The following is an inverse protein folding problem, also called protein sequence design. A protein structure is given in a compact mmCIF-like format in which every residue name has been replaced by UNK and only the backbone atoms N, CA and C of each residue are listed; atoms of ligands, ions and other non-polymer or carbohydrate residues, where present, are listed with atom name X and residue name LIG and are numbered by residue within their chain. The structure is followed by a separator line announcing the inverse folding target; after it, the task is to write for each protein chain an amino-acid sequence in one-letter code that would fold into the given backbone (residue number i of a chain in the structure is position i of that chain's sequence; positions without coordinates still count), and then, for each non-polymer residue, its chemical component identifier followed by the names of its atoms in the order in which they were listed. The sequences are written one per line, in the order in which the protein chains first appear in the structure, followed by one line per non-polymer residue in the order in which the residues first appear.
data_IF_306091444588
#
_entry.id   IF_306091444588
#
_cell.length_a   1.000
_cell.length_b   1.000
_cell.length_c   1.000
_cell.angle_alpha   90.00
_cell.angle_beta   90.00
_cell.angle_gamma   90.00
#
_symmetry.space_group_name_H-M   'P 1'
#
loop_
_entity.id
_entity.type
_entity.pdbx_description
1 polymer ?
#
# COMPACT_ATOMS: atom_id res chain seq x y z
N UNK A 1 12.14 1.98 -3.69
CA UNK A 1 11.56 3.24 -3.48
C UNK A 1 11.26 4.04 -2.01
N UNK A 2 10.99 3.29 -1.62
CA UNK A 2 10.84 4.06 0.12
C UNK A 2 12.24 3.64 0.60
N UNK A 3 13.01 2.69 0.59
CA UNK A 3 14.42 2.43 1.18
C UNK A 3 15.01 3.54 0.72
N UNK A 4 15.37 3.61 -0.63
CA UNK A 4 16.06 4.80 -1.47
C UNK A 4 15.31 5.88 -0.43
N UNK A 5 14.31 6.68 -0.91
CA UNK A 5 14.04 7.98 0.07
C UNK A 5 14.90 7.91 1.29
N UNK A 6 14.47 6.73 2.47
CA UNK A 6 15.18 7.05 3.79
C UNK A 6 16.46 6.50 3.36
N UNK A 7 17.33 6.52 2.32
CA UNK A 7 18.53 6.55 2.18
C UNK A 7 19.34 7.89 2.36
N UNK A 8 18.40 8.77 1.43
CA UNK A 8 19.34 9.97 1.57
C UNK A 8 18.70 11.34 2.84
N UNK A 9 17.63 11.01 3.14
CA UNK A 9 17.47 11.30 4.57
C UNK A 9 17.81 11.33 5.47
N UNK A 10 18.11 12.66 6.19
CA UNK A 10 19.11 12.92 7.55
C UNK A 10 18.58 11.81 8.92
N UNK A 11 18.84 11.51 9.66
CA UNK A 11 18.85 10.44 10.91
C UNK A 11 17.28 11.44 11.50
N UNK A 12 16.46 10.92 12.08
CA UNK A 12 15.09 11.75 12.91
C UNK A 12 14.29 12.39 11.12
N UNK A 13 14.55 12.52 10.11
CA UNK A 13 13.88 12.75 9.10
C UNK A 13 12.96 11.96 8.80
N UNK A 14 11.66 12.04 8.02
CA UNK A 14 10.45 11.99 8.14
C UNK A 14 9.91 11.39 6.79
N UNK A 15 8.85 10.71 6.45
CA UNK A 15 8.40 10.41 5.26
C UNK A 15 6.90 10.70 6.12
N UNK A 16 5.75 11.24 5.58
CA UNK A 16 4.79 11.15 5.31
C UNK A 16 4.24 10.34 4.43
N UNK A 17 3.03 9.92 4.58
CA UNK A 17 1.92 9.11 4.05
C UNK A 17 1.19 9.30 4.19
N UNK A 18 0.26 9.70 3.24
CA UNK A 18 -1.56 9.58 3.52
C UNK A 18 -1.66 8.60 2.82
N UNK A 19 -2.16 7.98 3.49
CA UNK A 19 -3.00 6.35 2.56
C UNK A 19 -4.10 6.29 2.65
N UNK A 20 -4.98 5.73 1.63
CA UNK A 20 -6.02 5.50 1.78
C UNK A 20 -6.59 4.12 2.66
N UNK A 21 -7.66 4.22 3.39
CA UNK A 21 -8.00 3.33 3.87
C UNK A 21 -9.07 2.40 3.13
N UNK A 22 -8.56 1.23 2.18
CA UNK A 22 -9.34 0.74 1.59
C UNK A 22 -10.85 0.36 1.97
N UNK A 23 -11.31 0.21 2.94
CA UNK A 23 -12.40 0.04 3.40
C UNK A 23 -13.51 1.12 2.94
N UNK A 24 -13.26 1.91 2.34
CA UNK A 24 -13.57 3.33 1.98
C UNK A 24 -13.61 3.89 0.58
N UNK A 25 -13.07 2.75 0.06
CA UNK A 25 -13.17 3.20 -1.54
C UNK A 25 -13.32 1.94 -2.37
N UNK A 26 -13.24 2.46 -3.80
CA UNK A 26 -13.42 1.12 -4.69
C UNK A 26 -12.79 -0.14 -4.78
N UNK A 27 -11.98 -0.06 -3.55
CA UNK A 27 -10.70 -1.55 -2.88
C UNK A 27 -11.50 -2.16 -1.93
N UNK A 28 -12.98 -1.29 -1.53
CA UNK A 28 -13.27 -1.99 -0.58
C UNK A 28 -13.66 -3.65 -0.26
N UNK A 29 -13.72 -4.82 -1.38
CA UNK A 29 -13.59 -5.71 -1.90
C UNK A 29 -12.30 -6.81 -1.68
N UNK A 30 -11.21 -5.85 -1.92
CA UNK A 30 -9.93 -6.36 -2.21
C UNK A 30 -9.12 -6.44 -0.80
N UNK A 31 -8.69 -7.76 -0.56
CA UNK A 31 -7.71 -8.27 0.42
C UNK A 31 -6.56 -7.00 0.62
N UNK A 32 -6.37 -6.82 1.66
CA UNK A 32 -5.57 -6.08 2.45
C UNK A 32 -3.77 -7.02 1.78
N UNK A 33 -2.86 -5.71 1.27
CA UNK A 33 -1.71 -6.24 1.01
C UNK A 33 -0.62 -6.75 1.63
N UNK A 34 -0.37 -8.10 1.54
CA UNK A 34 0.30 -8.86 2.27
C UNK A 34 1.65 -8.33 3.01
N UNK A 35 2.94 -9.39 3.29
CA UNK A 35 3.87 -9.13 3.70
C UNK A 35 5.21 -9.97 2.70
N UNK A 36 4.32 -11.09 2.01
CA UNK A 36 5.03 -11.60 1.12
C UNK A 36 5.21 -10.93 -0.35
N UNK A 37 3.82 -10.31 -0.06
CA UNK A 37 3.52 -8.85 -1.75
C UNK A 37 4.77 -8.46 -1.62
N UNK A 38 4.64 -7.30 -0.49
CA UNK A 38 5.53 -6.69 -0.28
C UNK A 38 6.92 -6.73 -0.53
N UNK A 39 7.53 -7.98 0.01
CA UNK A 39 9.21 -8.14 0.06
C UNK A 39 9.39 -9.07 -1.50
N UNK A 40 8.16 -9.48 -2.02
CA UNK A 40 8.65 -9.81 -3.38
C UNK A 40 8.70 -8.75 -4.68
N UNK A 41 7.92 -7.85 -4.24
CA UNK A 41 7.80 -6.86 -4.88
C UNK A 41 9.06 -5.96 -4.49
N UNK A 42 9.60 -5.81 -3.67
CA UNK A 42 10.87 -5.37 -3.60
C UNK A 42 12.00 -5.80 -4.22
N UNK A 43 12.37 -7.37 -3.90
CA UNK A 43 13.35 -8.04 -4.73
C UNK A 43 12.97 -7.76 -6.74
N UNK A 44 12.09 -8.01 -6.89
CA UNK A 44 11.36 -8.17 -8.29
C UNK A 44 11.91 -6.69 -8.66
N UNK A 45 11.26 -5.57 -7.68
CA UNK A 45 11.62 -4.37 -8.72
C UNK A 45 10.87 -4.08 -9.67
N UNK A 46 9.59 -4.46 -9.75
CA UNK A 46 8.99 -3.94 -11.16
C UNK A 46 8.69 -2.14 -11.08
N UNK A 47 9.07 -1.94 -12.48
CA UNK A 47 8.93 -0.59 -12.68
C UNK A 47 7.42 -0.02 -13.16
N UNK A 48 6.75 -1.19 -13.37
CA UNK A 48 5.40 -0.86 -13.82
C UNK A 48 4.37 -1.96 -12.86
N UNK A 49 3.10 -1.86 -12.76
CA UNK A 49 1.91 -3.06 -12.45
C UNK A 49 2.42 -3.72 -13.11
N UNK A 50 2.52 -4.95 -12.59
CA UNK A 50 2.61 -6.02 -12.43
C UNK A 50 0.93 -7.23 -13.07
N UNK A 51 1.00 -7.76 -13.81
CA UNK A 51 -0.01 -8.44 -14.60
C UNK A 51 -1.26 -9.17 -13.34
N UNK A 52 -0.45 -9.85 -12.00
CA UNK A 52 -1.28 -9.80 -10.95
C UNK A 52 -1.85 -8.88 -10.00
N UNK A 53 -0.55 -7.62 -10.38
CA UNK A 53 -1.86 -6.28 -9.72
C UNK A 53 -2.83 -5.65 -10.50
N UNK A 54 -2.80 -5.73 -12.10
CA UNK A 54 -3.61 -5.38 -12.98
C UNK A 54 -4.75 -6.47 -12.58
N UNK A 55 -4.71 -7.52 -12.91
CA UNK A 55 -5.40 -8.53 -12.40
C UNK A 55 -6.44 -8.42 -11.42
N UNK A 56 -5.81 -8.44 -10.16
CA UNK A 56 -6.34 -8.09 -8.94
C UNK A 56 -7.56 -6.40 -8.43
N UNK A 57 -6.96 -5.66 -8.85
CA UNK A 57 -7.13 -4.59 -9.18
C UNK A 57 -8.68 -4.05 -9.97
N UNK A 58 -8.63 -4.95 -11.40
CA UNK A 58 -9.71 -4.70 -11.94
C UNK A 58 -11.03 -5.87 -11.83
N UNK A 59 -10.24 -6.99 -11.23
CA UNK A 59 -11.62 -8.08 -11.07
C UNK A 59 -12.32 -7.31 -9.70
N UNK A 60 -11.49 -6.92 -8.42
CA UNK A 60 -12.57 -6.93 -7.21
C UNK A 60 -12.44 -5.37 -6.84
N UNK A 61 -12.57 -4.09 -8.03
CA UNK A 61 -13.10 -2.66 -7.89
C UNK A 61 -14.16 -2.20 -8.36
N UNK A 62 -15.55 -1.66 -8.29
CA UNK A 62 -16.44 -1.40 -8.42
C UNK A 62 -16.71 0.37 -8.72
N UNK A 63 -17.53 0.62 -9.49
CA UNK A 63 -18.02 1.92 -9.57
C UNK A 63 -18.72 2.56 -8.27
N UNK A 64 -17.89 3.82 -8.16
CA UNK A 64 -18.46 5.04 -7.73
C UNK A 64 -18.78 5.86 -7.59
N UNK A 65 -19.92 6.52 -7.33
CA UNK A 65 -20.57 7.84 -7.97
C UNK A 65 -20.62 8.02 -6.67
N UNK A 66 -19.98 8.41 -5.37
CA UNK A 66 -20.45 8.83 -4.02
C UNK A 66 -21.79 8.43 -3.66
N UNK A 67 -22.55 7.68 -4.21
CA UNK A 67 -23.67 7.37 -3.14
C UNK A 67 -23.25 5.75 -2.30
N UNK A 68 -22.35 5.41 -2.03
CA UNK A 68 -22.00 4.50 -1.36
C UNK A 68 -21.71 4.84 0.15
N UNK A 69 -22.34 4.48 0.99
CA UNK A 69 -22.03 4.52 2.35
C UNK A 69 -21.07 3.38 3.09
N UNK A 70 -20.12 3.15 3.34
CA UNK A 70 -18.83 2.64 3.73
C UNK A 70 -18.87 2.64 5.16
N UNK A 71 -19.70 3.53 5.90
CA UNK A 71 -19.91 3.14 7.14
C UNK A 71 -21.62 2.05 7.54
N UNK A 72 -22.01 1.73 6.60
CA UNK A 72 -23.54 0.99 6.74
C UNK A 72 -22.78 -0.26 5.78
N UNK A 73 -24.24 -0.81 5.75
CA UNK A 73 -23.93 -1.91 4.46
C UNK A 73 -23.89 -1.88 3.16
N UNK A 74 -22.46 -2.11 2.72
CA UNK A 74 -22.07 -2.20 1.64
C UNK A 74 -22.84 -3.33 0.87
N UNK A 75 -23.09 -3.04 -0.63
CA UNK A 75 -24.08 -4.34 -0.93
C UNK A 75 -23.06 -4.94 -1.46
N UNK A 76 -23.37 -6.61 -1.60
CA UNK A 76 -22.76 -7.50 -1.55
C UNK A 76 -22.00 -7.46 -3.26
N UNK A 77 -20.63 -7.98 -3.59
CA UNK A 77 -20.10 -7.09 -5.39
C UNK A 77 -20.58 -7.78 -6.00
N UNK A 78 -21.13 -8.52 -6.42
CA UNK A 78 -22.45 -9.54 -7.00
C UNK A 78 -23.79 -8.51 -7.53
N UNK A 79 -23.77 -7.49 -6.96
CA UNK A 79 -25.21 -6.24 -7.23
C UNK A 79 -24.85 -4.93 -7.32
N UNK A 80 -23.18 -4.49 -7.33
CA UNK A 80 -22.70 -3.59 -7.56
C UNK A 80 -22.09 -3.29 -9.28
N UNK A 81 -22.47 -2.28 -10.13
CA UNK A 81 -21.62 -2.12 -11.00
C UNK A 81 -19.90 -1.95 -11.41
N UNK A 82 -19.71 -3.26 -12.07
CA UNK A 82 -18.16 -3.07 -11.96
C UNK A 82 -17.59 -1.85 -13.33
N UNK A 83 -16.33 -1.04 -13.16
CA UNK A 83 -15.78 -1.02 -14.38
C UNK A 83 -15.42 -2.06 -15.58
N UNK A 84 -14.96 -2.87 -14.95
CA UNK A 84 -14.59 -4.15 -15.93
C UNK A 84 -14.55 -5.49 -15.95
N UNK A 85 -15.10 -6.43 -16.52
CA UNK A 85 -15.37 -7.64 -16.14
C UNK A 85 -13.97 -8.01 -15.74
N UNK A 86 -14.41 -9.67 -15.10
CA UNK A 86 -12.99 -10.79 -15.25
C UNK A 86 -12.80 -10.68 -16.28
N UNK A 87 -13.20 -11.11 -17.69
CA UNK A 87 -12.50 -11.16 -19.04
C UNK A 87 -11.56 -10.26 -19.34
N UNK A 88 -12.49 -8.57 -18.98
CA UNK A 88 -11.46 -7.67 -19.56
C UNK A 88 -10.14 -7.64 -18.60
N UNK A 89 -10.27 -7.64 -17.13
CA UNK A 89 -9.36 -7.91 -15.98
C UNK A 89 -7.59 -8.62 -16.72
N UNK A 90 -8.18 -10.09 -17.47
CA UNK A 90 -7.28 -10.74 -17.72
C UNK A 90 -7.19 -10.32 -18.70
N UNK A 91 -7.34 -9.39 -19.87
CA UNK A 91 -7.11 -8.91 -20.83
C UNK A 91 -6.30 -7.65 -20.82
N UNK A 92 -6.43 -7.21 -20.01
CA UNK A 92 -5.28 -6.17 -19.47
C UNK A 92 -3.93 -6.63 -19.16
N UNK A 93 -4.59 -7.57 -17.89
CA UNK A 93 -2.95 -8.02 -17.74
C UNK A 93 -1.90 -8.74 -18.33
N UNK A 94 -2.93 -9.35 -19.92
CA UNK A 94 -1.55 -9.95 -20.93
C UNK A 94 -1.53 -8.72 -21.89
N UNK A 95 -2.54 -8.18 -21.58
CA UNK A 95 -1.78 -6.65 -22.60
C UNK A 95 -0.93 -6.03 -21.91
N UNK A 96 -0.51 -5.33 -20.66
CA UNK A 96 0.51 -4.78 -20.01
C UNK A 96 1.52 -5.39 -20.04
N UNK A 97 1.68 -7.06 -19.77
CA UNK A 97 2.50 -7.69 -20.13
C UNK A 97 3.26 -8.29 -21.65
N UNK A 98 2.83 -8.37 -22.71
CA UNK A 98 2.87 -8.16 -23.65
C UNK A 98 3.76 -6.71 -24.09
N UNK A 99 3.04 -5.43 -23.77
CA UNK A 99 3.40 -4.56 -24.52
C UNK A 99 4.42 -3.87 -23.93
N UNK A 100 4.60 -4.35 -22.64
CA UNK A 100 5.27 -3.71 -21.25
C UNK A 100 5.05 -2.40 -20.99
N UNK A 101 3.36 -1.86 -20.86
CA UNK A 101 2.74 -1.04 -20.81
C UNK A 101 2.45 -0.96 -19.44
N UNK A 102 2.67 0.89 -18.81
CA UNK A 102 1.98 1.22 -18.09
C UNK A 102 0.92 1.58 -17.32
N UNK A 103 -0.16 0.83 -16.93
CA UNK A 103 -1.35 1.31 -16.82
C UNK A 103 -1.59 1.37 -15.15
N UNK A 104 -2.31 2.41 -14.86
CA UNK A 104 -2.31 3.06 -13.64
C UNK A 104 -3.67 2.29 -13.14
N UNK A 105 -3.29 1.48 -12.16
CA UNK A 105 -3.96 0.88 -10.72
C UNK A 105 -3.43 0.72 -9.67
N UNK A 106 -3.96 0.36 -8.47
CA UNK A 106 -3.96 0.73 -6.85
C UNK A 106 -3.15 -0.57 -6.95
N UNK A 107 -1.81 -0.64 -6.55
CA UNK A 107 -0.76 -1.71 -6.88
C UNK A 107 -0.81 -1.98 -5.34
N UNK A 108 -1.69 -1.64 -4.47
CA UNK A 108 -1.64 -2.27 -2.66
C UNK A 108 -2.97 -1.61 -2.35
N UNK A 109 -3.20 -2.03 -1.30
CA UNK A 109 -4.66 -1.69 -0.12
C UNK A 109 -4.15 -2.31 1.12
N UNK A 110 -4.88 -0.71 1.75
CA UNK A 110 -4.28 -1.31 3.10
C UNK A 110 -5.55 -1.01 4.27
N UNK A 111 -5.41 -1.10 5.45
CA UNK A 111 -6.54 -0.83 6.46
C UNK A 111 -5.11 -0.07 7.30
N UNK A 112 -5.37 1.17 7.99
CA UNK A 112 -4.55 1.99 9.03
C UNK A 112 -3.41 0.06 9.64
N UNK A 113 -4.17 -0.37 10.21
CA UNK A 113 -3.98 -2.23 11.16
C UNK A 113 -3.35 -2.70 10.20
N UNK A 114 -3.52 -3.21 9.28
CA UNK A 114 -2.71 -3.71 8.34
C UNK A 114 -1.43 -3.18 7.05
N UNK A 115 -1.41 -2.57 7.46
CA UNK A 115 -0.52 -1.25 6.98
C UNK A 115 0.85 -1.29 8.25
N UNK A 116 0.57 -1.14 9.62
CA UNK A 116 1.79 -0.87 10.92
C UNK A 116 2.25 -2.55 10.76
N UNK A 117 0.94 -3.98 10.87
CA UNK A 117 1.54 -5.26 10.86
C UNK A 117 2.62 -5.47 10.00
N UNK A 118 2.08 -5.34 8.55
CA UNK A 118 3.45 -5.87 7.66
C UNK A 118 4.61 -4.70 7.47
N UNK A 119 4.22 -3.07 7.66
CA UNK A 119 5.54 -2.06 7.75
C UNK A 119 6.54 -2.58 9.03
N UNK A 120 6.20 -3.00 9.94
CA UNK A 120 6.57 -3.85 11.50
C UNK A 120 7.35 -4.51 11.30
N UNK A 121 6.90 -5.79 10.25
CA UNK A 121 7.49 -7.23 9.66
C UNK A 121 8.54 -6.83 8.86
N UNK A 122 8.81 -5.50 7.89
CA UNK A 122 9.73 -5.51 7.06
C UNK A 122 10.58 -4.54 7.53
N UNK A 123 10.21 -3.93 9.13
CA UNK A 123 11.43 -3.24 9.73
C UNK A 123 11.97 -4.36 10.62
N UNK A 124 11.11 -5.39 10.94
CA UNK A 124 11.98 -6.27 12.06
C UNK A 124 13.02 -7.36 10.94
N UNK A 125 12.57 -7.31 9.52
CA UNK A 125 13.15 -7.76 8.73
C UNK A 125 14.76 -7.18 8.17
N UNK A 126 14.55 -5.57 8.83
CA UNK A 126 16.32 -5.08 8.64
C UNK A 126 16.11 -4.82 6.82
N UNK A 127 14.75 -4.81 6.15
CA UNK A 127 14.41 -4.30 4.84
C UNK A 127 14.21 -2.57 4.96
N UNK A 128 13.71 -2.36 6.24
CA UNK A 128 13.93 -0.51 6.45
C UNK A 128 14.11 -0.35 7.48
N UNK A 129 15.52 0.66 7.16
CA UNK A 129 15.70 1.33 8.33
C UNK A 129 15.39 2.48 8.97
N UNK A 130 13.60 2.11 9.68
CA UNK A 130 12.83 3.60 10.05
C UNK A 130 11.91 2.97 11.27
N UNK A 131 11.90 4.03 11.70
CA UNK A 131 10.40 3.28 12.84
C UNK A 131 8.77 4.33 12.41
N UNK A 132 7.65 3.51 12.71
CA UNK A 132 6.50 3.96 12.45
C UNK A 132 5.98 4.72 13.19
N UNK A 133 5.20 6.03 13.11
CA UNK A 133 4.58 6.87 13.75
C UNK A 133 3.18 7.07 13.66
N UNK A 134 2.15 6.70 13.98
CA UNK A 134 1.06 6.27 13.36
C UNK A 134 0.70 5.05 13.97
N UNK A 135 -1.00 4.48 12.84
CA UNK A 135 -1.74 5.30 12.29
C UNK A 135 -2.62 6.73 12.83
N UNK A 136 -2.42 7.23 12.49
CA UNK A 136 -3.20 8.43 12.52
C UNK A 136 -4.46 8.67 11.93
N UNK A 137 -5.78 8.71 12.30
CA UNK A 137 -6.96 8.60 11.12
C UNK A 137 -7.63 9.80 11.70
N UNK A 138 -8.67 10.41 10.79
CA UNK A 138 -9.32 12.03 11.31
C UNK A 138 -8.79 12.80 11.59
N UNK A 139 -7.38 13.30 11.12
CA UNK A 139 -6.66 14.31 10.78
C UNK A 139 -7.16 15.38 10.61
N UNK A 140 -6.97 17.09 11.09
CA UNK A 140 -7.68 18.01 10.73
C UNK A 140 -7.80 18.16 8.95
N UNK A 141 -8.28 18.24 7.95
CA UNK A 141 -7.92 18.65 6.72
C UNK A 141 -8.72 17.86 5.54
N UNK A 142 -9.16 16.23 6.35
CA UNK A 142 -9.04 15.11 5.95
C UNK A 142 -10.39 14.14 6.55
N UNK A 143 -11.06 13.43 5.36
CA UNK A 143 -12.25 12.62 5.99
C UNK A 143 -11.33 11.11 6.58
N UNK A 144 -12.55 9.96 6.33
CA UNK A 144 -11.87 9.01 7.54
C UNK A 144 -11.42 7.88 5.86
N UNK A 145 -11.70 8.33 5.10
CA UNK A 145 -11.60 7.84 3.69
C UNK A 145 -9.57 7.64 3.83
N UNK A 146 -9.01 8.10 4.88
CA UNK A 146 -7.19 8.54 4.72
C UNK A 146 -7.00 8.33 6.15
N UNK A 147 -5.41 7.63 5.93
CA UNK A 147 -5.00 7.78 7.52
C UNK A 147 -3.31 8.06 7.22
N UNK A 148 -3.23 8.61 8.12
CA UNK A 148 -1.25 9.32 7.75
C UNK A 148 -0.82 8.61 8.70
N UNK A 149 0.50 8.19 8.36
CA UNK A 149 1.31 7.29 8.92
C UNK A 149 2.96 7.95 8.53
N UNK A 150 3.59 7.92 9.18
CA UNK A 150 5.10 8.74 9.50
C UNK A 150 6.36 7.49 9.15
N UNK A 151 7.17 7.36 8.30
CA UNK A 151 7.99 6.63 8.58
C UNK A 151 9.88 7.33 8.69
N UNK A 152 9.95 7.37 10.15
CA UNK A 152 11.03 8.31 10.66
C UNK A 152 12.28 7.12 10.78
N UNK A 153 12.88 7.75 9.72
CA UNK A 153 14.67 7.35 10.29
C UNK A 153 15.57 6.91 11.02
N UNK A 154 15.82 6.05 11.91
CA UNK A 154 16.11 5.83 12.68
C UNK A 154 17.58 6.28 12.94
N UNK A 155 18.37 6.93 14.36
CA UNK A 155 19.40 7.14 14.28
C UNK A 155 20.62 6.43 14.40
N UNK A 156 21.60 6.06 13.59
CA UNK A 156 22.74 4.78 13.37
C UNK A 156 22.61 4.33 14.78
N UNK A 157 23.08 3.19 15.25
CA UNK A 157 23.29 2.74 16.85
C UNK A 157 24.80 3.59 16.93
N UNK A 158 24.69 4.23 18.08
CA UNK A 158 26.25 4.55 18.24
C UNK A 158 26.69 3.28 18.40
N UNK A 159 27.54 3.70 17.47
CA UNK A 159 28.87 2.66 17.47
C UNK A 159 29.75 2.36 19.30
N UNK A 160 29.23 1.13 20.05
CA UNK A 160 29.83 0.97 21.35
C UNK A 160 31.33 0.99 21.08
N UNK A 161 31.67 1.62 22.03
CA UNK A 161 33.10 1.82 22.43
C UNK A 161 33.32 0.44 22.95
N UNK A 162 34.67 -0.43 22.09
CA UNK A 162 35.06 -1.63 22.41
C UNK A 162 35.29 -1.12 24.09
N UNK A 163 34.61 -2.61 24.83
CA UNK A 163 35.07 -2.21 26.33
C UNK A 163 36.61 -3.04 26.48
N UNK A 164 37.43 -2.46 26.19
CA UNK A 164 39.39 -3.02 26.70
C UNK A 164 38.72 -3.73 27.93
N UNK A 165 39.08 -5.45 28.10
CA UNK A 165 39.00 -5.69 29.47
C UNK A 165 39.79 -6.79 28.88
#
# INVERSE_FOLDING_TARGET
WLGEILDVLQPGGVIALVVPDHRRTIDYFRSPTTLAQVIGWSIEKPVRPTPTQVMEFLSETFEDNGTINFDGDVPPFRELKRHYTDQDALGFAQFVEREKYYLDVHCTVWTPESFVDVFSQVITLGQLGCEIIGPIAGFVGNGPEEFLVYLQKKKPAKAGVPSDI
#
